data_IF_656744709290
#
_entry.id   IF_656744709290
#
_cell.length_a   1.000
_cell.length_b   1.000
_cell.length_c   1.000
_cell.angle_alpha   90.00
_cell.angle_beta   90.00
_cell.angle_gamma   90.00
#
_symmetry.space_group_name_H-M   'P 1'
#
loop_
_entity.id
_entity.type
_entity.pdbx_description
1 polymer ?
#
# COMPACT_ATOMS: atom_id res chain seq x y z
N UNK A 1 11.41 13.36 -25.19
CA UNK A 1 10.58 12.59 -24.88
C UNK A 1 9.32 12.33 -25.59
N UNK A 2 8.95 13.11 -26.69
CA UNK A 2 7.62 12.70 -27.21
C UNK A 2 6.78 12.03 -28.53
N UNK A 3 8.34 11.18 -28.42
CA UNK A 3 7.67 9.87 -29.47
C UNK A 3 6.65 9.24 -28.74
N UNK A 4 6.20 8.69 -27.44
CA UNK A 4 5.00 8.09 -26.95
C UNK A 4 3.57 8.70 -26.69
N UNK A 5 4.34 10.07 -27.09
CA UNK A 5 2.61 10.99 -27.34
C UNK A 5 2.36 11.38 -28.65
N UNK A 6 2.74 10.61 -29.58
CA UNK A 6 2.64 11.24 -30.85
C UNK A 6 1.53 10.72 -30.94
N UNK A 7 0.48 11.76 -31.67
CA UNK A 7 -0.79 11.62 -31.77
C UNK A 7 -1.86 12.03 -30.77
N UNK A 8 -0.90 12.09 -29.38
CA UNK A 8 -2.07 11.80 -28.70
C UNK A 8 -2.58 13.45 -28.37
N UNK A 9 -3.19 14.00 -28.87
CA UNK A 9 -3.75 15.52 -28.86
C UNK A 9 -5.35 15.77 -28.55
N UNK A 10 -5.41 17.34 -28.03
CA UNK A 10 -6.81 17.71 -27.62
C UNK A 10 -7.82 17.08 -28.83
N UNK A 11 -7.27 17.22 -30.05
CA UNK A 11 -7.87 16.94 -31.16
C UNK A 11 -8.50 15.39 -31.57
N UNK A 12 -7.53 14.48 -30.79
CA UNK A 12 -7.47 13.05 -30.97
C UNK A 12 -7.98 12.73 -29.85
N UNK A 13 -8.32 13.32 -28.58
CA UNK A 13 -8.80 12.75 -27.50
C UNK A 13 -9.84 11.91 -27.33
N UNK A 14 -10.11 10.87 -26.78
CA UNK A 14 -10.78 9.81 -26.75
C UNK A 14 -10.75 8.99 -28.24
N UNK A 15 -9.86 9.37 -29.61
CA UNK A 15 -9.75 8.40 -30.75
C UNK A 15 -8.89 7.38 -30.81
N UNK A 16 -8.90 6.13 -31.05
CA UNK A 16 -8.28 5.37 -32.07
C UNK A 16 -6.97 5.97 -32.39
N UNK A 17 -5.67 5.72 -31.66
CA UNK A 17 -4.28 6.37 -32.90
C UNK A 17 -3.66 5.13 -32.73
N UNK A 18 -3.26 4.95 -34.11
CA UNK A 18 -1.78 4.32 -34.25
C UNK A 18 -0.69 4.87 -33.56
N UNK A 19 -0.14 4.29 -32.52
CA UNK A 19 1.03 4.19 -31.85
C UNK A 19 1.94 3.13 -31.68
N UNK A 20 3.15 3.25 -32.84
CA UNK A 20 3.90 1.97 -32.60
C UNK A 20 4.77 1.78 -31.45
N UNK A 21 5.27 2.94 -30.69
CA UNK A 21 6.14 2.92 -29.68
C UNK A 21 5.13 2.21 -28.29
N UNK A 22 3.70 2.77 -28.27
CA UNK A 22 2.92 2.42 -27.43
C UNK A 22 2.68 0.86 -27.75
N UNK A 23 2.98 0.46 -29.06
CA UNK A 23 2.20 -1.33 -29.48
C UNK A 23 2.75 -1.99 -28.70
N UNK A 24 4.63 -1.39 -28.57
CA UNK A 24 5.10 -2.61 -27.89
C UNK A 24 5.29 -3.13 -26.48
N UNK A 25 5.00 -1.48 -26.24
CA UNK A 25 4.79 -1.32 -24.16
C UNK A 25 3.21 -2.22 -23.98
N UNK A 26 2.82 -2.27 -24.76
CA UNK A 26 1.09 -2.75 -24.40
C UNK A 26 1.34 -4.27 -24.62
N UNK A 27 2.11 -4.45 -25.84
CA UNK A 27 2.34 -6.16 -26.00
C UNK A 27 3.24 -6.69 -24.90
N UNK A 28 3.66 -5.83 -24.17
CA UNK A 28 4.63 -6.05 -22.91
C UNK A 28 4.17 -6.71 -21.82
N UNK A 29 2.75 -5.22 -21.60
CA UNK A 29 2.83 -5.24 -19.88
C UNK A 29 1.31 -6.38 -20.02
N UNK A 30 0.73 -6.52 -21.62
CA UNK A 30 -0.47 -7.66 -21.77
C UNK A 30 0.28 -9.11 -21.41
N UNK A 31 1.25 -9.45 -21.88
CA UNK A 31 2.17 -10.80 -21.91
C UNK A 31 2.21 -11.40 -20.44
N UNK A 32 1.60 -12.50 -20.62
CA UNK A 32 1.14 -13.09 -19.10
C UNK A 32 2.50 -13.63 -18.10
N UNK A 33 3.47 -13.75 -18.70
CA UNK A 33 4.96 -13.91 -18.41
C UNK A 33 5.07 -12.78 -17.39
N UNK A 34 5.03 -11.51 -18.37
CA UNK A 34 4.91 -9.77 -17.50
C UNK A 34 3.95 -10.05 -16.38
N UNK A 35 2.84 -10.52 -16.50
CA UNK A 35 1.89 -10.35 -15.24
C UNK A 35 2.17 -10.98 -14.74
N UNK A 36 2.32 -12.59 -14.61
CA UNK A 36 2.65 -12.91 -13.65
C UNK A 36 4.46 -12.31 -12.88
N UNK A 37 5.09 -12.12 -13.13
CA UNK A 37 6.09 -11.42 -12.47
C UNK A 37 5.91 -10.27 -12.00
N UNK A 38 4.94 -9.45 -12.35
CA UNK A 38 3.87 -8.57 -11.22
C UNK A 38 3.73 -8.83 -10.38
N UNK A 39 2.69 -9.94 -10.40
CA UNK A 39 2.03 -10.73 -9.53
C UNK A 39 3.07 -11.21 -8.46
N UNK A 40 4.17 -11.65 -8.88
CA UNK A 40 5.26 -12.45 -7.92
C UNK A 40 6.13 -11.31 -7.09
N UNK A 41 6.37 -10.51 -7.99
CA UNK A 41 7.36 -9.07 -7.37
C UNK A 41 5.85 -8.80 -6.17
N UNK A 42 5.09 -8.47 -6.30
CA UNK A 42 3.76 -7.71 -4.86
C UNK A 42 3.92 -8.86 -3.59
N UNK A 43 3.56 -10.34 -4.76
CA UNK A 43 3.96 -11.11 -3.16
C UNK A 43 5.45 -11.11 -2.69
N UNK A 44 6.34 -11.37 -3.32
CA UNK A 44 7.38 -10.97 -2.18
C UNK A 44 7.97 -9.68 -1.05
N UNK A 45 7.35 -8.30 -2.47
CA UNK A 45 7.43 -7.09 -1.48
C UNK A 45 6.91 -7.56 -0.21
N UNK A 46 5.52 -8.21 -0.35
CA UNK A 46 4.48 -8.41 0.76
C UNK A 46 4.98 -9.14 2.31
N UNK A 47 5.38 -10.57 1.53
CA UNK A 47 5.62 -11.35 2.35
C UNK A 47 7.18 -11.42 2.58
N UNK A 48 8.20 -11.00 2.04
CA UNK A 48 9.82 -10.93 2.40
C UNK A 48 10.04 -9.48 3.06
N UNK A 49 9.33 -8.61 2.42
CA UNK A 49 10.11 -6.76 2.32
C UNK A 49 9.11 -6.21 3.52
N UNK A 50 8.18 -6.59 3.56
CA UNK A 50 6.87 -5.51 4.30
C UNK A 50 6.32 -6.18 5.29
N UNK A 51 6.05 -7.43 5.66
CA UNK A 51 5.41 -8.75 6.68
C UNK A 51 6.47 -8.64 7.61
N UNK A 52 7.77 -9.80 8.02
CA UNK A 52 8.47 -9.85 8.69
C UNK A 52 9.30 -8.44 9.08
N UNK A 53 9.16 -7.36 8.57
CA UNK A 53 9.65 -5.78 9.56
C UNK A 53 9.12 -5.30 10.64
N UNK A 54 10.04 -5.11 11.29
CA UNK A 54 9.02 -4.18 12.79
C UNK A 54 8.93 -2.74 12.41
N UNK A 55 7.44 -1.68 12.51
CA UNK A 55 7.28 -0.78 12.80
C UNK A 55 8.84 0.23 13.91
N UNK A 56 8.85 1.05 13.45
CA UNK A 56 10.47 2.09 14.05
C UNK A 56 9.82 2.24 15.19
N UNK A 57 10.42 1.49 16.78
CA UNK A 57 9.97 1.47 18.07
C UNK A 57 9.30 0.93 18.48
N UNK A 58 9.24 -0.02 17.86
CA UNK A 58 7.66 -1.80 18.14
C UNK A 58 8.96 -2.69 17.92
N UNK A 59 8.62 -3.85 18.84
CA UNK A 59 9.36 -4.82 18.89
C UNK A 59 8.94 -6.38 18.09
N UNK A 60 7.67 -6.18 17.88
CA UNK A 60 7.05 -7.27 16.87
C UNK A 60 7.05 -7.02 15.55
N UNK A 61 6.68 -7.54 14.58
CA UNK A 61 6.44 -7.72 12.80
C UNK A 61 5.20 -6.61 12.60
N UNK A 62 4.99 -6.17 11.81
CA UNK A 62 4.32 -5.80 10.77
C UNK A 62 3.40 -6.54 10.78
N UNK A 63 3.90 -8.36 10.42
CA UNK A 63 2.77 -9.02 10.26
C UNK A 63 1.70 -9.20 11.86
N UNK A 64 2.62 -9.35 12.64
CA UNK A 64 1.77 -9.42 14.18
C UNK A 64 0.88 -8.26 14.50
N UNK A 65 0.86 -6.87 13.87
CA UNK A 65 0.42 -5.88 13.77
C UNK A 65 -1.35 -5.79 12.81
N UNK A 66 -0.54 -6.26 11.71
CA UNK A 66 -1.87 -6.33 10.74
C UNK A 66 -1.94 -7.57 10.01
N UNK A 67 -3.16 -8.47 10.77
CA UNK A 67 -3.86 -9.73 10.36
C UNK A 67 -4.82 -9.28 8.92
N UNK A 68 -5.40 -8.37 8.88
CA UNK A 68 -6.23 -8.15 8.15
C UNK A 68 -5.83 -7.54 6.64
N UNK A 69 -6.70 -8.30 6.02
CA UNK A 69 -6.55 -7.53 4.31
C UNK A 69 -6.20 -6.13 4.23
N UNK A 70 -7.43 -5.89 4.73
CA UNK A 70 -6.90 -4.43 4.56
C UNK A 70 -5.96 -3.74 5.37
N UNK A 71 -5.51 -4.04 6.38
CA UNK A 71 -4.06 -3.63 7.08
C UNK A 71 -2.80 -4.17 5.93
N UNK A 72 -3.11 -5.02 5.70
CA UNK A 72 -1.73 -6.07 4.44
C UNK A 72 -1.82 -4.67 2.99
N UNK A 73 -2.62 -4.84 3.09
CA UNK A 73 -3.09 -3.84 1.21
C UNK A 73 -2.81 -2.54 1.67
N UNK A 74 -2.87 -1.76 2.59
CA UNK A 74 -2.35 -0.82 3.04
C UNK A 74 -1.24 -0.69 3.07
N UNK A 75 -0.25 -1.29 3.94
CA UNK A 75 1.18 -1.57 4.07
C UNK A 75 2.28 -1.74 2.51
N UNK A 76 1.35 -2.72 1.75
CA UNK A 76 1.87 -3.33 0.20
C UNK A 76 2.26 -1.66 -0.45
N UNK A 77 0.39 -1.40 -0.98
CA UNK A 77 0.16 0.19 -0.95
C UNK A 77 0.81 1.28 -0.73
N UNK A 78 1.59 1.54 0.37
CA UNK A 78 2.39 2.46 0.89
C UNK A 78 3.89 2.15 0.37
N UNK A 79 4.25 0.41 0.78
CA UNK A 79 5.70 -0.04 0.23
C UNK A 79 5.93 0.54 -1.14
N UNK A 80 4.98 0.21 -2.07
CA UNK A 80 5.00 0.60 -3.82
C UNK A 80 5.53 2.08 -4.38
N UNK A 81 4.76 2.64 -2.95
CA UNK A 81 4.99 4.25 -3.68
C UNK A 81 5.49 4.86 -3.27
N UNK A 82 6.09 4.65 -1.63
CA UNK A 82 6.95 5.17 -0.75
C UNK A 82 7.73 4.03 0.21
N UNK A 83 8.30 3.41 -0.08
CA UNK A 83 8.95 1.85 0.82
C UNK A 83 9.71 2.26 1.86
N UNK A 84 10.50 3.66 1.67
CA UNK A 84 11.31 3.78 3.24
C UNK A 84 10.68 4.40 4.42
N UNK A 85 9.30 4.72 4.40
CA UNK A 85 8.55 5.33 5.19
C UNK A 85 7.45 3.90 5.60
N UNK A 86 7.30 2.82 5.07
CA UNK A 86 6.48 1.68 5.86
C UNK A 86 6.26 1.76 7.53
N UNK A 87 8.20 1.39 7.87
CA UNK A 87 8.18 0.44 9.50
C UNK A 87 7.94 2.07 10.32
N UNK A 88 8.23 3.75 9.91
CA UNK A 88 8.49 4.42 10.48
C UNK A 88 6.64 5.05 10.27
N UNK A 89 6.04 5.01 9.39
CA UNK A 89 4.54 5.81 9.29
C UNK A 89 3.57 5.06 10.23
N UNK A 90 3.79 3.37 10.20
CA UNK A 90 3.16 2.53 10.95
C UNK A 90 3.43 2.65 12.48
N UNK A 91 4.56 3.07 12.71
CA UNK A 91 5.19 3.14 14.10
C UNK A 91 4.78 4.41 14.84
N UNK A 92 4.69 5.54 13.73
CA UNK A 92 3.43 6.96 14.18
C UNK A 92 2.38 6.62 14.36
N UNK A 93 1.57 5.41 13.74
CA UNK A 93 0.29 5.41 13.86
C UNK A 93 -0.16 4.85 15.09
N UNK A 94 0.99 3.34 15.56
CA UNK A 94 1.14 2.68 16.68
C UNK A 94 0.94 3.91 17.80
N UNK A 95 1.95 4.60 18.00
CA UNK A 95 2.22 5.50 18.85
C UNK A 95 1.13 6.64 19.50
N UNK A 96 0.10 6.90 18.12
CA UNK A 96 -0.65 7.53 18.22
C UNK A 96 -1.97 6.42 19.30
N UNK A 97 -1.81 5.50 18.72
CA UNK A 97 -3.08 4.89 19.12
C UNK A 97 -2.91 3.97 20.83
N UNK A 98 -1.55 3.71 20.80
CA UNK A 98 -1.06 3.80 22.54
C UNK A 98 -1.30 4.88 23.12
N UNK A 99 -0.80 6.02 22.84
CA UNK A 99 -0.56 6.97 23.30
C UNK A 99 -2.41 7.73 23.75
N UNK A 100 -3.32 7.11 23.45
CA UNK A 100 -4.83 7.58 23.48
C UNK A 100 -5.38 5.85 24.31
N UNK A 101 -4.44 4.78 24.59
CA UNK A 101 -5.08 3.88 25.19
C UNK A 101 -3.73 3.51 25.61
N UNK A 102 -3.38 3.47 27.09
CA UNK A 102 -2.19 3.65 27.16
C UNK A 102 -1.85 1.79 28.10
N UNK A 103 -3.38 1.40 28.52
CA UNK A 103 -3.67 0.45 28.72
C UNK A 103 -3.44 -0.81 28.17
N UNK A 104 -3.29 -0.61 27.04
CA UNK A 104 -3.48 -1.44 25.78
C UNK A 104 -1.84 -2.32 25.60
N UNK A 105 -1.85 -3.46 25.62
CA UNK A 105 -0.57 -4.27 25.51
C UNK A 105 0.14 -4.00 23.99
N UNK A 106 1.19 -3.07 24.10
CA UNK A 106 2.13 -3.29 22.97
C UNK A 106 2.48 -4.76 22.82
N UNK A 107 2.26 -5.66 22.49
CA UNK A 107 2.35 -6.89 22.51
C UNK A 107 0.61 -7.62 21.58
N UNK A 108 0.89 -7.70 20.18
CA UNK A 108 -0.42 -7.46 19.63
C UNK A 108 -1.24 -9.01 20.48
N UNK A 109 -0.11 -9.72 20.44
CA UNK A 109 -0.40 -11.62 20.56
C UNK A 109 -1.66 -11.48 21.60
N UNK A 110 -1.71 -10.32 22.76
CA UNK A 110 -2.24 -10.26 23.66
C UNK A 110 -3.87 -9.73 23.75
N UNK A 111 -4.31 -8.78 22.70
CA UNK A 111 -5.09 -8.26 22.37
C UNK A 111 -6.59 -9.09 22.16
N UNK A 112 -6.43 -10.51 21.84
CA UNK A 112 -7.85 -11.21 22.33
C UNK A 112 -8.42 -11.03 21.45
N UNK A 113 -10.25 -10.80 21.91
CA UNK A 113 -11.36 -10.20 20.94
C UNK A 113 -11.18 -8.88 20.52
N UNK A 114 -10.30 -7.76 21.59
CA UNK A 114 -10.32 -6.38 20.72
C UNK A 114 -9.08 -6.43 19.42
N UNK A 115 -8.33 -7.27 19.72
CA UNK A 115 -7.55 -7.60 18.19
C UNK A 115 -7.72 -6.63 16.97
N UNK A 116 -9.21 -7.21 16.48
CA UNK A 116 -9.32 -7.05 15.21
C UNK A 116 -9.71 -5.35 15.40
N UNK A 117 -10.32 -4.76 16.15
CA UNK A 117 -10.72 -3.28 16.78
C UNK A 117 -9.58 -2.36 17.10
N UNK A 118 -8.50 -3.29 17.21
CA UNK A 118 -6.97 -2.34 17.69
C UNK A 118 -7.11 -2.00 16.49
N UNK A 119 -6.46 -3.34 15.28
CA UNK A 119 -5.78 -3.04 14.37
C UNK A 119 -6.62 -1.86 13.44
N UNK A 120 -7.83 -2.16 13.29
CA UNK A 120 -9.19 -1.34 12.38
C UNK A 120 -8.41 0.32 13.00
N UNK A 121 -8.21 0.75 14.11
CA UNK A 121 -7.53 2.03 14.86
C UNK A 121 -6.71 2.39 14.03
N UNK A 122 -5.63 1.75 14.37
CA UNK A 122 -4.32 1.98 13.57
C UNK A 122 -4.40 2.18 12.07
N UNK A 123 -4.85 1.34 11.56
CA UNK A 123 -4.71 1.15 9.91
C UNK A 123 -5.47 2.54 9.60
N UNK A 124 -6.48 3.01 10.74
CA UNK A 124 -7.54 4.12 9.75
C UNK A 124 -6.46 5.32 10.02
N UNK A 125 -5.64 4.99 10.99
CA UNK A 125 -4.94 6.44 11.23
C UNK A 125 -4.05 6.54 9.86
N UNK A 126 -2.86 4.68 10.55
CA UNK A 126 -2.02 4.52 9.04
C UNK A 126 -2.81 4.96 7.37
N UNK A 127 -3.46 4.20 7.25
CA UNK A 127 -3.64 4.65 5.80
C UNK A 127 -4.11 6.25 5.43
N UNK A 128 -4.62 7.44 5.84
CA UNK A 128 -4.63 8.55 5.86
C UNK A 128 -3.44 9.44 5.77
N UNK A 129 -2.62 8.92 6.76
CA UNK A 129 -1.33 10.08 7.49
C UNK A 129 0.01 9.16 6.80
N UNK A 130 -0.18 7.94 6.62
CA UNK A 130 0.87 7.57 5.60
C UNK A 130 1.72 8.53 4.47
N UNK A 131 2.51 8.31 4.50
CA UNK A 131 3.29 9.43 3.30
C UNK A 131 3.60 8.87 1.69
N UNK A 132 2.22 9.68 1.17
CA UNK A 132 2.95 10.06 -0.37
C UNK A 132 2.61 11.10 -0.91
N UNK A 133 2.55 11.06 -2.42
CA UNK A 133 2.19 12.04 -2.87
C UNK A 133 1.05 13.35 -2.01
N UNK A 134 1.54 14.74 -1.89
CA UNK A 134 0.60 15.49 -1.41
C UNK A 134 -1.23 15.61 -2.02
N UNK A 135 -1.62 15.04 -1.00
CA UNK A 135 -3.37 14.97 -1.29
C UNK A 135 -3.70 13.65 -1.57
N UNK A 136 -2.67 12.63 -1.56
CA UNK A 136 -2.89 10.68 -2.32
C UNK A 136 -3.19 9.83 -0.89
N UNK A 137 -2.28 10.38 -0.32
CA UNK A 137 -2.67 9.25 0.62
C UNK A 137 -4.21 9.04 1.15
N UNK A 138 -5.19 9.78 1.83
CA UNK A 138 -6.37 9.79 2.41
C UNK A 138 -7.53 9.49 1.16
N UNK A 139 -7.60 10.01 -0.07
CA UNK A 139 -8.42 9.26 -0.91
C UNK A 139 -8.01 8.09 -1.88
N UNK A 140 -6.75 7.74 -1.67
CA UNK A 140 -6.14 6.10 -2.01
C UNK A 140 -6.62 5.29 -0.75
N UNK A 141 -6.42 5.46 0.25
CA UNK A 141 -6.83 4.30 1.42
C UNK A 141 -8.34 4.56 1.55
N UNK A 142 -9.11 5.59 1.13
CA UNK A 142 -10.87 5.44 1.21
C UNK A 142 -10.75 4.18 0.38
N UNK A 143 -10.93 4.57 -1.54
CA UNK A 143 -10.59 3.55 -2.50
C UNK A 143 -10.41 2.17 -1.86
N UNK A 144 -9.30 2.34 -1.54
CA UNK A 144 -8.88 0.64 -1.33
C UNK A 144 -9.68 -0.07 -0.26
N UNK A 145 -10.02 0.59 1.00
CA UNK A 145 -11.22 0.26 2.21
C UNK A 145 -12.14 -0.20 1.57
N UNK A 146 -12.76 0.94 0.49
CA UNK A 146 -13.89 0.53 -0.41
C UNK A 146 -13.85 -1.39 -1.39
N UNK A 147 -12.95 -1.34 -1.69
CA UNK A 147 -12.82 -2.35 -2.44
C UNK A 147 -12.59 -4.04 -1.88
N UNK A 148 -11.74 -3.85 -0.66
CA UNK A 148 -11.38 -4.99 0.19
C UNK A 148 -11.72 -4.90 1.52
N UNK A 149 -12.70 -4.16 2.24
CA UNK A 149 -12.76 -3.95 3.39
C UNK A 149 -14.47 -3.43 3.81
#
# INVERSE_FOLDING_TARGET
>A
MDIIRKGCSAQNFGKKIANIPLASIVHAISDPRFERRQVMDFLVRLRVRILPFKPNGYQYSIASYFQSDLGRATALDHHVNRPHYVERDIGRSLDRFFANHPNVSRNPAEWGAQRSAHEKKIVEHYGHHREMAIGVASPRYVALKKRIG
#
